data_IF_188621556979
#
_entry.id   IF_188621556979
#
_cell.length_a   1.000
_cell.length_b   1.000
_cell.length_c   1.000
_cell.angle_alpha   90.00
_cell.angle_beta   90.00
_cell.angle_gamma   90.00
#
_symmetry.space_group_name_H-M   'P 1'
#
loop_
_entity.id
_entity.type
_entity.pdbx_description
1 polymer ?
#
# COMPACT_ATOMS: atom_id res chain seq x y z
N UNK A 1 -17.96 13.99 23.17
CA UNK A 1 -16.70 13.35 23.82
C UNK A 1 -15.63 14.36 23.38
N UNK A 2 -14.54 15.22 24.01
CA UNK A 2 -13.56 15.79 23.52
C UNK A 2 -12.87 14.55 23.84
N UNK A 3 -12.02 14.38 22.14
CA UNK A 3 -11.21 13.36 22.58
C UNK A 3 -9.86 14.05 22.98
N UNK A 4 -8.69 14.17 23.88
CA UNK A 4 -7.41 14.81 24.20
C UNK A 4 -6.63 14.93 22.83
N UNK A 5 -5.71 15.48 23.11
CA UNK A 5 -4.21 15.76 22.01
C UNK A 5 -3.95 14.32 22.27
N UNK A 6 -3.10 13.84 20.95
CA UNK A 6 -2.57 12.70 20.59
C UNK A 6 -0.81 13.54 21.28
N UNK A 7 -0.50 12.31 22.27
CA UNK A 7 1.05 12.48 22.73
C UNK A 7 1.83 11.14 22.19
N UNK A 8 2.89 11.43 21.48
CA UNK A 8 3.75 9.97 21.47
C UNK A 8 4.67 10.47 22.82
N UNK A 9 4.87 9.34 23.70
CA UNK A 9 5.25 9.60 25.00
C UNK A 9 7.30 9.18 24.67
N UNK A 10 6.84 8.07 23.30
CA UNK A 10 8.52 7.52 23.36
C UNK A 10 8.96 6.19 22.94
N UNK A 11 9.44 5.96 22.55
CA UNK A 11 10.03 4.82 22.15
C UNK A 11 11.27 3.70 22.70
N UNK A 12 11.09 2.58 22.75
CA UNK A 12 12.40 1.65 23.53
C UNK A 12 12.40 0.66 22.14
N UNK A 13 13.62 0.66 22.40
CA UNK A 13 14.45 -0.37 21.48
C UNK A 13 15.07 -1.34 22.67
N UNK A 14 14.35 -2.64 22.27
CA UNK A 14 15.62 -3.59 23.52
C UNK A 14 16.32 -4.90 22.81
N UNK A 15 17.82 -4.67 22.01
CA UNK A 15 18.33 -4.85 21.58
C UNK A 15 18.29 -6.83 21.51
N UNK A 16 18.21 -7.26 22.85
CA UNK A 16 18.06 -8.41 23.20
C UNK A 16 17.11 -9.23 22.61
N UNK A 17 15.66 -8.82 22.69
CA UNK A 17 14.26 -9.34 22.08
C UNK A 17 14.41 -8.64 21.02
N UNK A 18 15.20 -7.88 20.49
CA UNK A 18 15.15 -7.29 18.58
C UNK A 18 13.95 -6.35 19.11
N UNK A 19 13.03 -5.71 20.11
CA UNK A 19 11.38 -5.45 19.95
C UNK A 19 11.70 -3.94 20.27
N UNK A 20 11.18 -3.18 19.10
CA UNK A 20 10.51 -1.34 19.22
C UNK A 20 9.45 -1.23 19.76
N UNK A 21 9.19 -0.92 21.47
CA UNK A 21 8.32 -0.47 21.71
C UNK A 21 7.86 1.12 21.31
N UNK A 22 6.28 1.72 21.05
CA UNK A 22 5.77 2.40 20.48
C UNK A 22 4.87 2.87 21.64
N UNK A 23 5.29 4.17 22.31
CA UNK A 23 4.23 4.29 23.59
C UNK A 23 3.37 5.76 23.01
N UNK A 24 2.54 5.66 23.60
CA UNK A 24 1.28 7.02 22.96
C UNK A 24 0.24 6.74 23.66
N UNK A 25 -0.83 8.31 24.14
CA UNK A 25 -1.91 8.14 24.69
C UNK A 25 -2.46 9.57 23.83
N UNK A 26 -3.83 9.36 24.65
CA UNK A 26 -4.63 10.51 24.51
C UNK A 26 -4.57 11.12 25.43
N UNK A 27 -4.56 12.69 25.46
CA UNK A 27 -4.71 13.43 26.59
C UNK A 27 -5.90 13.19 27.70
N UNK A 28 -6.03 12.97 29.22
CA UNK A 28 -6.97 12.07 29.63
C UNK A 28 -7.72 10.75 29.07
N UNK A 29 -6.89 10.53 28.13
CA UNK A 29 -7.90 8.72 27.54
C UNK A 29 -6.75 7.87 27.59
N UNK A 30 -6.84 6.71 26.78
CA UNK A 30 -6.04 5.63 27.39
C UNK A 30 -4.75 5.61 27.09
N UNK A 31 -3.66 4.66 27.44
CA UNK A 31 -2.34 4.71 26.95
C UNK A 31 -2.17 3.24 26.01
N UNK A 32 -1.55 3.75 25.10
CA UNK A 32 -1.40 2.29 24.40
C UNK A 32 -0.01 2.05 24.06
N UNK A 33 0.70 0.66 24.15
CA UNK A 33 1.63 0.68 23.66
C UNK A 33 2.02 -0.58 22.40
N UNK A 34 2.16 -0.30 21.22
CA UNK A 34 2.52 -0.51 19.67
C UNK A 34 4.11 -1.34 19.76
N UNK A 35 3.93 -2.82 19.69
CA UNK A 35 5.27 -3.38 19.73
C UNK A 35 5.56 -3.95 18.33
N UNK A 36 7.07 -3.78 17.35
CA UNK A 36 7.66 -4.04 16.13
C UNK A 36 8.67 -4.56 16.67
N UNK A 37 8.93 -6.45 16.33
CA UNK A 37 9.92 -7.28 16.57
C UNK A 37 10.58 -7.63 15.14
N UNK A 38 11.75 -7.22 15.20
CA UNK A 38 12.51 -7.71 13.81
C UNK A 38 13.47 -9.08 13.92
N UNK A 39 12.80 -9.76 12.89
CA UNK A 39 13.61 -11.00 13.02
C UNK A 39 14.80 -11.13 12.53
N UNK A 40 15.63 -10.20 11.95
CA UNK A 40 16.94 -9.87 12.04
C UNK A 40 17.57 -8.69 12.85
N UNK A 41 18.50 -8.76 13.09
CA UNK A 41 19.46 -7.69 14.34
C UNK A 41 19.47 -6.90 13.72
N UNK A 42 18.59 -5.38 13.68
CA UNK A 42 19.06 -4.59 13.18
C UNK A 42 20.35 -3.49 13.49
N UNK A 43 20.86 -2.73 12.52
CA UNK A 43 22.20 -1.91 12.60
C UNK A 43 22.07 -0.91 13.94
N UNK A 44 23.10 -0.81 15.34
CA UNK A 44 22.81 0.42 15.86
C UNK A 44 22.83 1.17 15.43
N UNK A 45 21.93 2.32 15.62
CA UNK A 45 21.59 3.89 15.94
C UNK A 45 22.36 4.33 16.68
N UNK A 46 23.11 5.35 16.66
CA UNK A 46 23.82 6.13 17.33
C UNK A 46 22.29 7.27 18.65
N UNK A 47 23.12 7.46 19.67
CA UNK A 47 21.99 8.29 20.74
C UNK A 47 21.95 9.30 20.18
N UNK A 48 22.77 10.51 18.43
CA UNK A 48 22.47 11.73 18.39
C UNK A 48 21.36 11.43 16.76
N UNK A 49 20.70 10.08 16.38
CA UNK A 49 19.85 9.86 15.65
C UNK A 49 18.18 10.14 16.11
N UNK A 50 18.48 10.97 17.61
CA UNK A 50 17.10 11.13 17.78
C UNK A 50 16.52 12.39 18.30
N UNK A 51 16.17 12.54 17.51
CA UNK A 51 15.28 14.26 17.60
C UNK A 51 13.63 13.69 16.94
N UNK A 52 12.62 13.80 17.54
CA UNK A 52 11.86 13.41 16.67
C UNK A 52 10.36 14.45 16.64
N UNK A 53 9.94 14.56 16.09
CA UNK A 53 8.68 15.67 15.75
C UNK A 53 9.36 17.06 16.01
N UNK A 54 10.19 17.82 14.94
CA UNK A 54 10.30 18.83 14.30
C UNK A 54 8.91 19.68 13.37
N UNK A 55 8.84 20.92 13.07
CA UNK A 55 7.88 21.76 12.21
C UNK A 55 7.24 20.60 11.04
N UNK A 56 8.23 20.26 10.53
CA UNK A 56 8.04 19.74 9.08
C UNK A 56 7.25 18.46 9.45
N UNK A 57 8.14 17.30 9.51
CA UNK A 57 7.35 16.01 10.73
C UNK A 57 6.11 16.59 10.89
N UNK A 58 5.74 17.19 11.77
CA UNK A 58 4.70 17.58 12.31
C UNK A 58 3.61 18.14 11.28
N UNK A 59 4.11 18.47 9.89
CA UNK A 59 3.43 18.92 8.89
C UNK A 59 2.93 17.66 7.91
N UNK A 60 4.02 17.16 7.66
CA UNK A 60 3.64 15.80 7.34
C UNK A 60 2.72 14.92 7.80
N UNK A 61 2.89 14.95 9.17
CA UNK A 61 1.96 13.60 9.79
C UNK A 61 0.66 14.25 9.80
N UNK A 62 0.09 15.63 9.73
CA UNK A 62 -0.84 16.19 9.70
C UNK A 62 -1.22 15.90 8.41
N UNK A 63 -1.11 16.01 6.84
CA UNK A 63 -1.40 15.48 6.01
C UNK A 63 -1.53 14.40 5.67
N UNK A 64 -0.45 13.15 5.99
CA UNK A 64 -0.66 12.29 6.06
C UNK A 64 -2.32 11.44 6.83
N UNK A 65 -2.05 12.16 7.93
CA UNK A 65 -3.44 11.71 8.67
C UNK A 65 -4.60 11.70 8.40
N UNK A 66 -4.75 13.55 7.88
CA UNK A 66 -6.06 14.29 7.46
C UNK A 66 -6.59 13.27 6.14
N UNK A 67 -5.47 13.19 5.52
CA UNK A 67 -5.89 12.75 3.70
C UNK A 67 -5.76 11.27 3.99
N UNK A 68 -5.64 10.72 4.87
CA UNK A 68 -5.12 9.26 5.01
C UNK A 68 -6.26 8.33 5.76
N UNK A 69 -6.79 9.08 6.39
CA UNK A 69 -8.26 8.98 7.41
C UNK A 69 -9.35 9.43 6.75
N UNK A 70 -9.31 10.38 5.84
CA UNK A 70 -10.61 10.93 4.94
C UNK A 70 -11.73 10.08 5.15
N UNK A 71 -11.49 8.71 4.37
CA UNK A 71 -13.05 8.17 4.32
C UNK A 71 -13.40 7.80 5.90
N UNK A 72 -12.42 7.54 6.86
CA UNK A 72 -12.94 7.56 8.05
C UNK A 72 -13.82 8.53 8.34
N UNK A 73 -13.42 9.66 8.32
CA UNK A 73 -13.95 10.54 9.07
C UNK A 73 -15.42 11.16 7.83
N UNK A 74 -15.28 10.77 6.44
CA UNK A 74 -16.81 10.91 6.08
C UNK A 74 -17.51 9.88 6.30
N UNK A 75 -17.45 8.36 6.99
CA UNK A 75 -17.73 7.44 6.96
C UNK A 75 -19.07 7.79 8.59
N UNK A 76 -18.43 8.32 9.60
CA UNK A 76 -18.26 8.57 10.59
C UNK A 76 -18.74 9.97 11.21
N UNK A 77 -19.16 10.81 9.85
CA UNK A 77 -19.54 12.48 10.48
C UNK A 77 -18.76 13.33 10.45
N UNK A 78 -17.68 13.01 10.49
CA UNK A 78 -16.59 13.80 11.58
C UNK A 78 -15.78 15.01 10.96
N UNK A 79 -15.58 16.04 11.01
CA UNK A 79 -14.27 16.71 10.63
C UNK A 79 -13.05 16.24 12.09
N UNK A 80 -12.10 16.05 10.90
CA UNK A 80 -10.48 15.33 11.04
C UNK A 80 -9.99 16.88 11.71
N UNK A 81 -10.00 17.92 11.72
CA UNK A 81 -9.25 19.29 11.62
C UNK A 81 -9.74 19.61 12.94
N UNK A 82 -11.02 19.44 13.53
CA UNK A 82 -11.26 19.55 15.07
C UNK A 82 -10.72 18.35 16.12
N UNK A 83 -9.92 17.57 15.87
CA UNK A 83 -9.53 16.43 16.37
C UNK A 83 -8.54 16.15 16.08
N UNK A 84 -7.37 16.58 14.74
CA UNK A 84 -6.52 16.14 14.68
C UNK A 84 -5.48 17.37 14.39
N UNK A 85 -4.34 17.42 15.36
CA UNK A 85 -3.26 18.14 15.66
C UNK A 85 -2.41 17.58 16.19
N UNK A 86 -0.83 17.84 15.62
CA UNK A 86 0.10 17.34 15.46
C UNK A 86 0.80 18.67 16.33
N UNK A 87 1.38 18.92 17.40
CA UNK A 87 2.11 19.52 18.26
C UNK A 87 3.19 19.41 17.74
N UNK A 88 4.27 20.53 17.76
CA UNK A 88 5.48 20.45 17.70
C UNK A 88 6.11 21.97 18.20
N UNK A 89 7.41 21.82 19.00
CA UNK A 89 8.14 22.69 19.59
C UNK A 89 8.48 23.91 18.93
N UNK A 90 8.18 24.77 18.70
CA UNK A 90 8.49 26.31 17.77
C UNK A 90 9.62 26.41 18.23
N UNK A 91 10.63 25.72 19.38
CA UNK A 91 11.90 26.27 19.72
C UNK A 91 12.93 24.95 19.42
N UNK A 92 12.53 24.02 18.83
CA UNK A 92 13.16 22.86 18.55
C UNK A 92 13.90 23.38 17.02
N UNK A 93 15.11 22.58 16.79
CA UNK A 93 15.81 23.16 15.73
C UNK A 93 15.05 22.21 14.67
N UNK A 94 14.53 22.64 13.39
CA UNK A 94 15.13 21.91 12.06
C UNK A 94 15.97 21.38 12.26
N UNK A 95 15.65 19.52 12.31
CA UNK A 95 16.66 18.40 11.97
C UNK A 95 16.87 18.74 10.73
N UNK A 96 18.26 18.31 10.31
CA UNK A 96 18.79 18.27 9.18
C UNK A 96 19.39 16.76 9.11
N UNK A 97 18.77 16.25 7.48
CA UNK A 97 18.64 14.91 7.23
C UNK A 97 20.36 14.19 7.52
N UNK A 98 20.53 13.13 8.22
CA UNK A 98 21.92 12.01 8.87
C UNK A 98 21.44 11.26 7.38
N UNK A 99 22.73 11.58 6.54
CA UNK A 99 23.06 11.08 5.41
C UNK A 99 24.06 9.48 6.21
N UNK A 100 23.24 8.53 5.41
CA UNK A 100 23.55 6.74 5.40
C UNK A 100 24.17 6.56 4.55
N UNK A 101 25.60 5.75 4.89
CA UNK A 101 26.39 5.16 3.48
C UNK A 101 25.49 3.73 3.72
N UNK A 102 24.23 3.76 2.85
CA UNK A 102 23.87 2.70 2.48
C UNK A 102 23.90 1.56 1.34
N UNK A 103 24.43 0.16 1.22
CA UNK A 103 24.62 -0.52 -0.02
C UNK A 103 23.34 -0.07 -1.08
N UNK A 104 23.67 -0.68 -2.20
CA UNK A 104 22.71 -0.62 -3.44
C UNK A 104 22.39 -1.95 -3.03
N UNK A 105 20.46 -1.75 -2.21
CA UNK A 105 19.94 -3.06 -2.38
C UNK A 105 18.13 -2.82 -2.55
N UNK A 106 17.51 -3.21 -2.93
CA UNK A 106 16.04 -3.01 -2.99
C UNK A 106 15.10 -3.87 -2.11
N UNK A 107 15.07 -3.23 -1.13
CA UNK A 107 13.71 -3.82 -0.17
C UNK A 107 12.26 -3.75 -0.89
N UNK A 108 11.68 -5.13 -1.03
CA UNK A 108 10.36 -5.39 -1.93
C UNK A 108 9.33 -5.64 -0.90
N UNK A 109 8.00 -4.50 -0.27
CA UNK A 109 7.28 -5.67 0.60
C UNK A 109 6.66 -6.97 0.12
N UNK A 110 6.18 -7.76 0.63
CA UNK A 110 5.34 -8.97 -0.10
C UNK A 110 4.24 -8.41 0.88
N UNK A 111 3.28 -8.89 -0.80
CA UNK A 111 1.85 -8.91 0.25
C UNK A 111 1.09 -10.17 0.49
N UNK A 112 1.99 -11.41 -0.53
CA UNK A 112 1.31 -12.76 -0.96
C UNK A 112 0.70 -12.70 -2.41
N UNK A 113 0.13 -11.14 -2.83
CA UNK A 113 -0.39 -11.36 -3.75
C UNK A 113 0.35 -11.09 -5.06
N UNK A 114 -0.49 -10.99 -5.84
CA UNK A 114 -0.42 -10.77 -7.51
C UNK A 114 0.54 -9.71 -7.74
N UNK A 115 0.65 -8.31 -7.29
CA UNK A 115 1.63 -7.35 -7.84
C UNK A 115 2.76 -7.37 -6.78
N UNK A 116 3.11 -7.77 -5.87
CA UNK A 116 4.28 -7.77 -5.37
C UNK A 116 5.06 -8.76 -5.87
N UNK A 117 4.23 -10.20 -6.73
CA UNK A 117 5.08 -11.22 -7.31
C UNK A 117 5.58 -10.63 -8.54
N UNK A 118 4.94 -9.51 -8.88
CA UNK A 118 5.56 -8.65 -10.40
C UNK A 118 6.59 -8.20 -10.37
N UNK A 119 6.58 -7.00 -9.17
CA UNK A 119 7.88 -6.43 -8.67
C UNK A 119 8.39 -7.10 -8.06
N UNK A 120 8.94 -8.42 -7.33
CA UNK A 120 9.70 -9.00 -6.71
C UNK A 120 10.37 -9.83 -8.21
N UNK A 121 10.08 -10.22 -9.10
CA UNK A 121 10.46 -11.04 -10.31
C UNK A 121 10.93 -10.02 -11.04
N UNK A 122 10.13 -8.90 -11.85
CA UNK A 122 11.35 -7.73 -12.20
C UNK A 122 12.27 -7.26 -11.97
N UNK A 123 12.68 -7.05 -10.69
CA UNK A 123 14.14 -6.95 -10.12
C UNK A 123 14.81 -7.66 -10.17
N UNK A 124 14.46 -8.76 -10.18
CA UNK A 124 15.31 -10.11 -9.65
C UNK A 124 15.41 -10.30 -11.25
N UNK A 125 14.92 -10.30 -12.58
CA UNK A 125 15.37 -10.89 -13.69
C UNK A 125 16.22 -9.06 -14.41
N UNK A 126 16.19 -8.17 -13.41
CA UNK A 126 17.06 -7.13 -13.92
C UNK A 126 17.66 -7.00 -13.42
N UNK A 127 18.66 -8.25 -12.77
CA UNK A 127 19.83 -8.59 -11.33
C UNK A 127 19.78 -7.78 -10.55
N UNK A 128 18.72 -6.89 -9.93
CA UNK A 128 19.01 -6.01 -8.75
C UNK A 128 18.91 -6.70 -7.63
N UNK A 129 19.71 -6.22 -6.52
CA UNK A 129 20.21 -7.32 -5.31
C UNK A 129 18.58 -6.76 -4.62
N UNK A 130 18.41 -7.83 -4.08
CA UNK A 130 16.95 -7.57 -4.25
C UNK A 130 16.34 -8.71 -2.48
N UNK A 131 15.89 -7.82 -1.59
CA UNK A 131 15.29 -8.32 -0.57
C UNK A 131 13.91 -8.11 -0.09
N UNK A 132 13.31 -9.63 0.25
CA UNK A 132 11.65 -9.55 0.27
C UNK A 132 11.85 -8.49 1.76
N UNK A 133 10.52 -7.88 2.19
CA UNK A 133 9.69 -7.74 3.14
C UNK A 133 8.43 -8.37 3.58
N UNK A 134 8.05 -8.84 4.69
CA UNK A 134 7.13 -9.35 5.26
C UNK A 134 6.60 -8.52 6.54
N UNK A 135 5.62 -8.06 6.56
CA UNK A 135 4.77 -7.63 7.55
C UNK A 135 4.11 -8.66 8.40
N UNK A 136 4.42 -9.84 9.58
CA UNK A 136 3.36 -10.81 9.87
C UNK A 136 3.86 -12.12 9.64
N UNK A 137 3.64 -13.02 9.71
CA UNK A 137 3.63 -14.46 9.93
C UNK A 137 2.36 -14.69 8.60
N UNK A 138 1.85 -14.20 7.82
CA UNK A 138 0.76 -14.81 6.46
C UNK A 138 1.37 -15.68 5.89
N UNK A 139 0.70 -16.91 5.65
CA UNK A 139 1.40 -17.79 5.48
C UNK A 139 1.63 -17.72 3.55
N UNK A 140 0.85 -17.01 3.48
CA UNK A 140 0.77 -16.50 1.46
C UNK A 140 2.28 -15.69 1.45
N UNK A 141 2.38 -14.94 2.17
CA UNK A 141 3.35 -14.25 1.93
C UNK A 141 4.77 -14.84 2.24
N UNK A 142 4.62 -15.90 2.85
CA UNK A 142 5.86 -16.49 3.62
C UNK A 142 6.17 -17.62 2.16
N UNK A 143 5.14 -18.30 1.88
CA UNK A 143 5.13 -19.12 0.56
C UNK A 143 5.40 -18.44 -0.86
N UNK A 144 5.32 -17.01 -1.13
CA UNK A 144 5.63 -16.48 -1.95
C UNK A 144 7.30 -15.93 -1.85
N UNK A 145 7.49 -15.50 -0.94
CA UNK A 145 8.94 -15.53 -0.78
C UNK A 145 10.24 -16.58 -0.37
N UNK A 146 9.19 -17.41 -0.14
CA UNK A 146 10.32 -19.05 -0.60
C UNK A 146 10.25 -19.50 -2.09
N UNK A 147 9.04 -19.31 -2.17
CA UNK A 147 8.96 -19.43 -4.15
C UNK A 147 9.78 -18.25 -4.70
N UNK A 148 10.08 -17.43 -4.18
CA UNK A 148 10.84 -16.14 -5.05
C UNK A 148 12.64 -16.84 -4.89
N UNK A 149 12.56 -17.47 -3.91
CA UNK A 149 14.32 -17.55 -3.25
C UNK A 149 15.03 -16.62 -2.94
N UNK A 150 14.71 -15.04 -2.41
CA UNK A 150 15.36 -14.21 -2.03
C UNK A 150 15.49 -13.83 -0.65
N UNK A 151 16.06 -13.17 -0.28
CA UNK A 151 16.58 -12.85 1.64
C UNK A 151 15.39 -12.35 1.92
N UNK A 152 14.96 -12.15 3.06
CA UNK A 152 13.99 -12.01 3.65
C UNK A 152 13.81 -11.09 5.13
N UNK A 153 13.68 -9.83 5.20
CA UNK A 153 13.23 -9.06 6.66
C UNK A 153 11.97 -9.71 6.72
N UNK A 154 11.65 -9.90 8.03
CA UNK A 154 9.79 -10.06 8.43
C UNK A 154 10.36 -9.30 10.10
N UNK A 155 9.34 -8.44 9.83
CA UNK A 155 8.60 -7.24 11.10
C UNK A 155 7.77 -8.46 11.79
N UNK A 156 7.48 -8.44 13.07
CA UNK A 156 5.75 -9.10 13.53
C UNK A 156 5.17 -7.95 14.44
N UNK A 157 4.08 -7.03 13.93
CA UNK A 157 3.87 -5.59 14.35
C UNK A 157 2.60 -6.33 15.52
N UNK A 158 2.26 -6.04 16.97
CA UNK A 158 1.26 -6.45 17.47
C UNK A 158 0.57 -5.08 17.84
N UNK A 159 -0.64 -4.73 17.92
CA UNK A 159 -1.23 -4.02 18.45
C UNK A 159 -1.67 -4.02 19.69
N UNK A 160 -1.85 -2.60 20.61
CA UNK A 160 -2.18 -3.38 21.93
C UNK A 160 -3.78 -3.39 22.29
N UNK A 161 -3.72 -4.12 23.09
CA UNK A 161 -5.09 -5.26 23.10
C UNK A 161 -6.68 -4.27 23.49
N UNK A 162 -5.97 -3.26 23.86
CA UNK A 162 -7.41 -2.27 24.88
C UNK A 162 -7.63 -1.51 23.53
N UNK A 163 -7.00 -1.52 21.59
CA UNK A 163 -7.52 -1.58 20.95
C UNK A 163 -8.98 -1.96 20.30
N UNK A 164 -8.53 -3.47 20.74
CA UNK A 164 -9.44 -4.34 20.35
C UNK A 164 -11.19 -4.22 21.40
N UNK A 165 -10.53 -3.83 22.75
CA UNK A 165 -11.51 -3.66 23.61
C UNK A 165 -12.28 -2.46 23.16
N UNK A 166 -12.03 -1.38 22.89
CA UNK A 166 -12.80 -0.28 22.61
C UNK A 166 -13.22 -0.53 21.28
N UNK A 167 -13.21 -1.42 20.01
CA UNK A 167 -13.87 -1.82 19.31
C UNK A 167 -14.86 -2.35 19.69
N UNK A 168 -14.56 -3.20 20.38
CA UNK A 168 -15.94 -4.05 21.19
C UNK A 168 -17.17 -3.35 21.82
N UNK A 169 -16.29 -1.76 22.30
CA UNK A 169 -17.23 -0.91 23.15
C UNK A 169 -18.15 0.18 22.25
N UNK A 170 -17.81 -0.35 20.63
CA UNK A 170 -18.25 0.71 20.03
C UNK A 170 -17.70 1.82 19.55
N UNK A 171 -16.49 1.74 19.53
CA UNK A 171 -15.38 2.71 19.58
C UNK A 171 -15.51 2.97 17.47
N UNK A 172 -15.84 4.22 17.26
CA UNK A 172 -15.87 4.54 15.93
C UNK A 172 -14.21 3.94 15.17
N UNK A 173 -14.88 3.46 13.92
CA UNK A 173 -14.04 2.29 13.12
C UNK A 173 -14.36 2.44 11.40
N UNK A 174 -13.19 1.88 11.02
CA UNK A 174 -13.20 2.27 9.55
C UNK A 174 -11.51 1.80 8.81
N UNK A 175 -11.82 2.23 7.66
CA UNK A 175 -9.79 2.39 7.03
C UNK A 175 -9.07 3.21 7.76
N UNK A 176 -7.67 2.68 8.00
CA UNK A 176 -6.94 3.17 8.46
C UNK A 176 -5.38 3.59 7.24
N UNK A 177 -4.59 4.41 7.34
CA UNK A 177 -3.72 4.39 6.55
C UNK A 177 -3.01 3.43 6.61
N UNK A 178 -3.14 2.16 6.56
CA UNK A 178 -2.30 1.38 6.47
C UNK A 178 -1.41 1.40 5.54
N UNK A 179 -1.30 1.29 4.88
CA UNK A 179 0.06 1.38 3.36
C UNK A 179 1.04 1.94 3.78
N UNK A 180 0.34 3.79 4.65
CA UNK A 180 1.15 4.79 4.83
C UNK A 180 2.16 3.83 6.51
N UNK A 181 1.39 3.21 7.43
CA UNK A 181 2.34 2.67 8.48
C UNK A 181 3.21 1.66 7.66
N UNK A 182 2.40 0.38 7.23
CA UNK A 182 3.67 -0.20 6.05
C UNK A 182 4.81 -0.02 5.94
N UNK A 183 4.66 1.69 5.09
CA UNK A 183 5.79 2.15 4.40
C UNK A 183 6.86 2.64 5.18
N UNK A 184 6.61 3.33 6.24
CA UNK A 184 7.26 3.87 7.34
C UNK A 184 7.75 2.84 7.88
N UNK A 185 7.08 1.26 8.53
CA UNK A 185 7.78 0.21 8.94
C UNK A 185 9.02 -0.30 7.77
N UNK A 186 8.70 -0.62 6.68
CA UNK A 186 9.72 -1.13 5.61
C UNK A 186 10.64 -0.16 5.41
N UNK A 187 10.12 0.83 5.54
CA UNK A 187 12.14 2.28 5.30
C UNK A 187 12.42 1.84 6.66
N UNK A 188 12.03 1.61 7.96
CA UNK A 188 12.70 1.65 8.96
C UNK A 188 13.62 0.34 9.01
N UNK A 189 13.04 -0.82 8.38
CA UNK A 189 13.67 -2.03 8.63
C UNK A 189 15.02 -2.06 7.45
N UNK A 190 14.29 -1.11 6.09
CA UNK A 190 15.35 -0.96 5.33
C UNK A 190 16.62 -0.50 5.54
N UNK A 191 16.90 0.69 6.47
CA UNK A 191 17.70 1.48 6.57
C UNK A 191 18.42 -0.05 8.09
N UNK A 192 18.26 -0.57 8.44
CA UNK A 192 18.71 -1.17 9.67
C UNK A 192 19.47 -2.51 9.41
N UNK A 193 18.56 -2.88 7.69
CA UNK A 193 18.71 -3.96 6.98
C UNK A 193 20.36 -3.63 6.07
N UNK A 194 20.35 -2.38 5.67
CA UNK A 194 21.59 -2.03 4.67
C UNK A 194 21.15 -2.00 3.32
N UNK A 195 19.13 -1.49 3.01
CA UNK A 195 18.57 -1.46 1.77
C UNK A 195 18.61 0.28 1.60
N UNK A 196 19.04 0.50 0.36
CA UNK A 196 19.05 2.51 -0.17
C UNK A 196 17.63 2.35 -0.70
N UNK A 197 16.94 1.54 -0.69
CA UNK A 197 16.10 1.53 -1.94
C UNK A 197 14.67 0.69 -1.12
N UNK A 198 13.29 1.32 -1.48
CA UNK A 198 12.29 0.72 -1.21
C UNK A 198 11.27 0.88 -1.95
N UNK A 199 10.74 -0.22 -2.85
CA UNK A 199 10.32 -0.26 -4.03
C UNK A 199 8.39 -1.12 -3.75
N UNK A 200 7.85 -0.48 -3.73
CA UNK A 200 6.58 -0.71 -3.70
C UNK A 200 5.70 -1.26 -4.93
N UNK A 201 4.68 -1.48 -4.71
CA UNK A 201 3.87 -2.19 -5.48
C UNK A 201 2.34 -1.36 -6.18
N UNK A 202 2.76 -0.33 -5.40
CA UNK A 202 1.36 0.06 -6.27
C UNK A 202 1.24 0.36 -7.39
N UNK A 203 -0.34 0.49 -7.89
CA UNK A 203 -0.51 0.65 -9.44
C UNK A 203 -0.90 2.08 -9.58
N UNK A 204 -1.39 2.30 -10.71
CA UNK A 204 -1.78 3.55 -11.19
C UNK A 204 -3.10 4.01 -10.87
N UNK A 205 -4.11 3.07 -10.60
CA UNK A 205 -5.62 3.67 -10.07
C UNK A 205 -5.67 3.71 -8.77
N UNK A 206 -4.48 2.85 -7.55
CA UNK A 206 -4.41 3.47 -6.46
C UNK A 206 -4.66 4.42 -6.43
N UNK A 207 -4.12 5.29 -7.33
CA UNK A 207 -4.19 7.00 -6.81
C UNK A 207 -5.82 7.73 -7.57
N UNK A 208 -6.53 7.06 -7.67
CA UNK A 208 -8.28 7.18 -8.24
C UNK A 208 -8.78 7.60 -6.86
N UNK A 209 -9.24 8.67 -6.66
CA UNK A 209 -10.49 8.82 -6.07
C UNK A 209 -11.70 8.07 -5.90
N UNK A 210 -11.59 7.75 -4.63
CA UNK A 210 -13.41 6.89 -4.69
C UNK A 210 -14.31 7.59 -5.21
N UNK A 211 -14.60 8.84 -4.33
CA UNK A 211 -15.67 9.83 -4.10
C UNK A 211 -15.43 11.18 -4.13
N UNK A 212 -15.96 12.20 -4.36
CA UNK A 212 -16.18 13.46 -4.42
C UNK A 212 -17.28 13.81 -3.38
N UNK A 213 -17.06 14.40 -1.83
CA UNK A 213 -18.16 14.87 -0.91
C UNK A 213 -17.39 16.29 -0.35
N UNK A 214 -18.21 16.93 -0.64
CA UNK A 214 -18.28 18.84 -0.25
C UNK A 214 -17.39 19.25 -1.44
N UNK A 215 -16.87 19.18 -2.20
CA UNK A 215 -15.63 19.41 -3.66
C UNK A 215 -14.18 18.49 -3.14
N UNK A 216 -14.42 17.46 -2.05
CA UNK A 216 -12.91 16.88 -1.77
C UNK A 216 -12.65 15.88 -2.06
N UNK A 217 -11.71 15.27 -3.29
CA UNK A 217 -11.89 13.66 -3.45
C UNK A 217 -11.17 13.32 -2.25
N UNK A 218 -11.92 12.46 -2.06
CA UNK A 218 -12.10 11.12 -1.42
C UNK A 218 -11.74 9.58 -1.64
N UNK A 219 -10.31 9.59 -1.43
CA UNK A 219 -9.61 8.08 -1.62
C UNK A 219 -9.87 7.13 -0.56
N UNK A 220 -9.96 5.94 -0.80
CA UNK A 220 -10.70 4.94 -0.08
C UNK A 220 -8.94 4.27 0.72
N UNK A 221 -8.16 4.45 0.15
CA UNK A 221 -6.50 3.79 0.01
C UNK A 221 -5.53 5.33 -0.21
N UNK A 222 -5.43 6.18 0.34
CA UNK A 222 -4.68 7.71 -0.34
C UNK A 222 -3.40 7.67 -0.05
N UNK A 223 -3.18 6.14 1.50
CA UNK A 223 -1.71 5.76 1.23
C UNK A 223 -0.94 4.85 0.00
N UNK A 224 -1.86 5.09 -0.80
CA UNK A 224 -1.49 4.17 -2.39
C UNK A 224 -0.90 5.13 -3.13
N UNK A 225 -1.14 6.38 -3.16
CA UNK A 225 -1.75 6.98 -4.52
C UNK A 225 -0.10 7.47 -4.81
N UNK A 226 -0.10 8.35 -5.77
CA UNK A 226 1.45 9.15 -6.34
C UNK A 226 1.63 10.25 -5.53
N UNK A 227 0.65 10.94 -4.41
CA UNK A 227 0.87 11.86 -4.16
C UNK A 227 1.80 12.04 -2.77
N UNK A 228 0.41 10.86 -2.16
CA UNK A 228 1.46 10.26 -1.11
C UNK A 228 2.67 9.96 -1.32
N UNK A 229 3.24 9.07 -2.55
CA UNK A 229 4.32 8.57 -2.56
C UNK A 229 5.68 9.72 -2.69
N UNK A 230 4.97 11.11 -3.70
CA UNK A 230 5.50 11.98 -3.81
C UNK A 230 6.13 12.70 -2.37
N UNK A 231 5.06 12.92 -1.23
CA UNK A 231 5.33 13.22 -0.41
C UNK A 231 5.91 12.78 0.80
N UNK A 232 5.91 11.66 0.81
CA UNK A 232 6.94 10.66 1.64
C UNK A 232 8.42 10.63 0.87
N UNK A 233 8.81 10.96 -0.14
CA UNK A 233 10.06 10.57 -1.10
C UNK A 233 11.40 11.68 -0.95
N UNK A 234 9.88 13.08 -0.85
CA UNK A 234 10.60 14.23 -0.75
C UNK A 234 10.96 14.54 0.48
N UNK A 235 9.79 13.80 1.57
CA UNK A 235 10.16 13.85 3.32
C UNK A 235 11.36 13.29 3.53
N UNK A 236 11.34 11.59 3.01
CA UNK A 236 12.89 10.95 3.63
C UNK A 236 13.90 11.68 2.80
N UNK A 237 13.74 12.15 1.29
CA UNK A 237 14.92 13.26 1.38
C UNK A 237 15.57 14.13 1.85
N UNK A 238 14.69 15.02 2.18
CA UNK A 238 14.92 16.67 3.02
C UNK A 238 15.12 15.74 4.45
N UNK A 239 14.39 15.16 5.33
CA UNK A 239 14.50 14.89 6.34
C UNK A 239 15.26 13.72 7.19
N UNK A 240 15.46 12.79 6.27
CA UNK A 240 15.48 11.44 6.88
C UNK A 240 17.01 10.35 6.94
N UNK A 241 17.01 10.71 4.93
CA UNK A 241 18.26 10.22 4.79
C UNK A 241 18.02 10.55 3.01
N UNK A 242 19.23 11.19 2.85
CA UNK A 242 18.93 11.49 1.29
C UNK A 242 19.52 10.37 0.32
N UNK A 243 19.92 9.26 0.82
CA UNK A 243 20.29 7.87 -0.04
C UNK A 243 19.71 6.77 0.17
N UNK A 244 18.14 7.30 0.89
CA UNK A 244 16.72 6.42 0.88
C UNK A 244 16.33 6.13 -0.13
N UNK A 245 15.62 5.63 -1.07
CA UNK A 245 14.62 5.63 -2.14
C UNK A 245 13.30 5.02 -1.82
N UNK A 246 12.19 5.66 -1.93
CA UNK A 246 10.89 5.49 -1.95
C UNK A 246 10.00 5.69 -3.52
N UNK A 247 9.77 4.17 -4.04
CA UNK A 247 8.65 4.36 -4.92
C UNK A 247 7.55 3.02 -5.22
N UNK A 248 6.96 3.43 -6.04
CA UNK A 248 6.09 2.03 -6.85
C UNK A 248 6.52 1.80 -8.44
N UNK A 249 7.42 0.12 -8.50
CA UNK A 249 7.63 -0.03 -9.47
C UNK A 249 6.66 -0.05 -10.74
N UNK A 250 5.08 -0.35 -9.93
CA UNK A 250 3.57 -0.62 -10.64
C UNK A 250 3.37 0.54 -11.20
N UNK A 251 3.69 1.72 -10.70
CA UNK A 251 2.52 2.78 -11.01
C UNK A 251 2.29 2.82 -12.71
N UNK A 252 3.11 2.73 -13.68
CA UNK A 252 3.07 2.62 -14.90
C UNK A 252 1.71 1.84 -15.88
N UNK A 253 1.84 0.45 -14.90
CA UNK A 253 1.20 -0.22 -15.27
C UNK A 253 -0.52 -0.35 -15.04
N UNK A 254 -1.51 -0.83 -15.63
CA UNK A 254 -2.57 -0.95 -15.45
C UNK A 254 -2.83 -2.77 -15.01
N UNK A 255 -4.22 -2.68 -13.98
CA UNK A 255 -4.31 -3.89 -13.47
C UNK A 255 -4.14 -5.11 -14.57
N UNK A 256 -5.04 -5.16 -15.53
CA UNK A 256 -4.78 -6.12 -16.91
C UNK A 256 -3.32 -6.55 -17.21
N UNK A 257 -2.17 -5.18 -17.12
CA UNK A 257 -1.03 -5.78 -17.55
C UNK A 257 -0.16 -5.89 -16.33
N UNK A 258 -0.47 -5.81 -15.21
CA UNK A 258 -0.09 -6.55 -13.95
C UNK A 258 -0.66 -8.46 -14.09
N UNK A 259 -1.42 -7.86 -14.16
CA UNK A 259 -2.22 -9.72 -14.57
C UNK A 259 -1.59 -10.38 -15.32
N UNK A 260 -1.24 -9.86 -16.49
CA UNK A 260 -1.20 -10.65 -17.73
C UNK A 260 0.79 -11.26 -17.34
N UNK A 261 1.45 -9.93 -16.81
CA UNK A 261 2.80 -10.38 -16.47
C UNK A 261 3.06 -11.47 -15.30
N UNK A 262 1.71 -11.23 -13.87
CA UNK A 262 1.74 -12.28 -13.12
C UNK A 262 1.81 -13.68 -13.84
N UNK A 263 0.92 -14.02 -14.76
CA UNK A 263 0.57 -15.02 -15.37
C UNK A 263 1.57 -15.37 -16.08
N UNK A 264 3.00 -14.88 -16.57
CA UNK A 264 4.13 -15.17 -16.82
C UNK A 264 4.72 -16.01 -15.87
N UNK A 265 4.65 -15.81 -14.03
CA UNK A 265 5.31 -16.61 -12.83
C UNK A 265 4.28 -18.00 -12.38
N UNK A 266 4.30 -18.83 -13.73
CA UNK A 266 3.36 -19.85 -13.13
C UNK A 266 3.87 -20.95 -11.63
N UNK A 267 5.35 -20.97 -11.14
CA UNK A 267 5.88 -21.34 -10.27
C UNK A 267 4.55 -20.64 -8.97
N UNK A 268 4.19 -19.35 -9.17
CA UNK A 268 3.23 -18.86 -8.17
C UNK A 268 2.30 -19.44 -8.25
N UNK A 269 1.39 -19.66 -8.46
CA UNK A 269 -0.13 -19.81 -9.36
C UNK A 269 -0.57 -20.94 -7.97
N UNK A 270 0.37 -21.57 -7.35
CA UNK A 270 -0.05 -22.52 -5.95
C UNK A 270 -0.05 -21.86 -4.62
N UNK A 271 0.49 -20.87 -4.39
CA UNK A 271 1.30 -20.19 -3.43
C UNK A 271 0.44 -18.89 -3.31
N UNK A 272 0.28 -18.12 -4.28
CA UNK A 272 -0.23 -16.47 -4.03
C UNK A 272 -1.77 -16.70 -3.73
N UNK A 273 -1.91 -15.69 -2.85
CA UNK A 273 -3.45 -15.97 -2.56
C UNK A 273 -3.66 -14.24 -1.83
N UNK A 274 -4.83 -13.35 -2.13
CA UNK A 274 -4.81 -11.81 -2.19
C UNK A 274 -6.10 -11.77 -1.52
N UNK A 275 -7.23 -13.05 -1.15
CA UNK A 275 -8.47 -12.91 -0.57
C UNK A 275 -8.15 -12.32 0.85
N UNK A 276 -9.53 -11.18 1.07
CA UNK A 276 -9.52 -10.22 2.24
C UNK A 276 -9.38 -11.32 3.51
N UNK A 277 -10.83 -12.28 3.19
CA UNK A 277 -10.82 -13.65 4.14
C UNK A 277 -9.30 -13.58 5.00
N UNK A 278 -8.51 -14.09 4.19
CA UNK A 278 -6.58 -14.51 4.35
C UNK A 278 -5.85 -13.72 5.30
N UNK A 279 -6.47 -12.35 4.99
CA UNK A 279 -5.53 -11.36 6.02
C UNK A 279 -6.16 -10.79 6.77
N UNK A 280 -7.41 -11.52 8.02
CA UNK A 280 -8.00 -11.01 8.68
C UNK A 280 -7.04 -10.78 9.61
N UNK A 281 -7.15 -9.69 11.21
CA UNK A 281 -6.42 -9.92 11.45
C UNK A 281 -5.82 -10.67 13.06
N UNK A 282 -7.34 -11.15 13.12
CA UNK A 282 -7.82 -12.54 14.21
C UNK A 282 -6.63 -13.65 13.59
N UNK A 283 -5.82 -14.40 14.01
CA UNK A 283 -5.48 -15.49 12.96
C UNK A 283 -6.41 -17.17 12.92
N UNK A 284 -7.49 -16.62 13.97
CA UNK A 284 -8.31 -17.67 14.22
C UNK A 284 -9.28 -17.66 12.99
N UNK A 285 -9.39 -16.43 12.64
CA UNK A 285 -10.42 -16.26 11.36
C UNK A 285 -9.90 -16.29 9.90
N UNK A 286 -8.57 -16.31 10.16
CA UNK A 286 -8.08 -16.54 8.58
C UNK A 286 -8.58 -17.48 7.57
N UNK A 287 -8.68 -17.76 6.72
CA UNK A 287 -9.52 -18.09 5.64
C UNK A 287 -8.54 -19.10 5.42
N UNK A 288 -7.96 -20.47 5.47
CA UNK A 288 -6.47 -21.25 4.86
C UNK A 288 -6.71 -21.69 3.39
N UNK A 289 -7.88 -21.27 3.01
CA UNK A 289 -7.98 -21.35 1.52
C UNK A 289 -8.67 -20.06 0.48
N UNK A 290 -8.95 -19.68 -0.65
CA UNK A 290 -9.62 -18.64 -1.50
C UNK A 290 -11.34 -18.65 -0.99
N UNK A 291 -11.54 -17.80 -0.25
CA UNK A 291 -13.00 -18.14 0.07
C UNK A 291 -14.47 -17.62 -0.84
N UNK A 292 -13.38 -17.74 -2.17
CA UNK A 292 -14.39 -17.80 -3.48
C UNK A 292 -15.15 -15.97 -3.56
N UNK A 293 -15.72 -16.04 -2.50
CA UNK A 293 -16.71 -14.94 -2.12
C UNK A 293 -16.49 -13.10 -2.26
N UNK A 294 -15.21 -12.71 -1.60
CA UNK A 294 -14.85 -11.70 -1.22
C UNK A 294 -14.80 -11.00 -2.56
N UNK A 295 -14.70 -9.80 -2.68
CA UNK A 295 -14.03 -8.47 -3.80
C UNK A 295 -12.58 -8.92 -4.46
N UNK A 296 -11.64 -8.96 -3.46
CA UNK A 296 -10.52 -9.64 -3.89
C UNK A 296 -10.44 -11.02 -4.83
N UNK A 297 -11.12 -11.92 -4.25
CA UNK A 297 -11.62 -13.23 -5.02
C UNK A 297 -11.90 -13.21 -6.62
N UNK A 298 -12.94 -12.32 -6.57
CA UNK A 298 -13.46 -12.11 -7.93
C UNK A 298 -13.19 -11.22 -8.93
N UNK A 299 -12.16 -10.32 -8.53
CA UNK A 299 -11.69 -9.53 -8.93
C UNK A 299 -9.85 -10.46 -9.69
N UNK A 300 -9.15 -11.25 -8.61
CA UNK A 300 -8.52 -12.04 -9.83
C UNK A 300 -8.94 -13.04 -10.81
N UNK A 301 -9.78 -13.60 -10.17
CA UNK A 301 -10.58 -14.75 -10.94
C UNK A 301 -10.71 -13.75 -12.52
N UNK A 302 -11.55 -12.36 -12.50
CA UNK A 302 -11.86 -12.16 -13.86
C UNK A 302 -10.43 -11.91 -14.56
N UNK A 303 -9.66 -10.92 -13.22
CA UNK A 303 -8.31 -10.62 -14.21
C UNK A 303 -6.82 -11.75 -14.84
N UNK A 304 -7.12 -12.87 -14.05
CA UNK A 304 -6.24 -13.74 -14.31
C UNK A 304 -7.07 -14.53 -16.01
N UNK A 305 -8.76 -14.76 -16.06
CA UNK A 305 -9.05 -15.38 -17.25
C UNK A 305 -9.28 -14.93 -18.25
N UNK A 306 -8.43 -13.63 -18.18
CA UNK A 306 -7.80 -12.91 -19.91
C UNK A 306 -7.10 -14.08 -20.46
N UNK A 307 -6.69 -14.87 -19.54
CA UNK A 307 -5.79 -16.18 -20.46
C UNK A 307 -6.13 -17.54 -19.80
N UNK A 308 -6.35 -18.11 -21.01
CA UNK A 308 -6.84 -19.61 -20.84
C UNK A 308 -5.77 -20.52 -20.49
N UNK A 309 -4.70 -20.23 -20.62
CA UNK A 309 -3.54 -20.92 -19.62
C UNK A 309 -3.29 -21.05 -18.17
N UNK A 310 -4.12 -20.21 -17.08
CA UNK A 310 -4.06 -20.46 -15.90
C UNK A 310 -4.78 -21.36 -15.32
N UNK A 311 -5.72 -21.87 -15.89
CA UNK A 311 -6.77 -23.11 -15.39
C UNK A 311 -6.25 -24.31 -16.26
N UNK A 312 -6.09 -25.50 -15.87
CA UNK A 312 -5.96 -26.55 -16.89
C UNK A 312 -6.98 -27.41 -16.53
N UNK A 313 -7.73 -26.82 -15.49
CA UNK A 313 -9.47 -27.40 -15.49
C UNK A 313 -10.78 -26.88 -15.71
N UNK A 314 -11.84 -26.60 -15.86
CA UNK A 314 -13.26 -25.99 -15.33
C UNK A 314 -13.44 -26.10 -14.18
N UNK A 315 -13.00 -24.81 -12.99
CA UNK A 315 -13.13 -24.94 -12.02
C UNK A 315 -14.82 -25.55 -11.70
N UNK A 316 -14.62 -26.70 -10.91
CA UNK A 316 -16.14 -27.35 -10.52
C UNK A 316 -16.78 -25.87 -10.41
N UNK A 317 -17.85 -25.67 -11.04
CA UNK A 317 -18.19 -24.22 -10.86
C UNK A 317 -18.53 -24.46 -9.78
N UNK A 318 -18.11 -23.08 -9.01
CA UNK A 318 -18.23 -22.29 -7.90
C UNK A 318 -19.89 -21.83 -8.39
N UNK A 319 -20.69 -23.15 -7.79
CA UNK A 319 -21.88 -22.69 -7.82
C UNK A 319 -21.97 -21.24 -6.53
N UNK A 320 -22.05 -20.00 -7.25
CA UNK A 320 -23.05 -19.29 -6.50
C UNK A 320 -24.34 -19.37 -6.34
N UNK A 321 -24.82 -20.22 -5.47
CA UNK A 321 -25.95 -20.60 -5.45
C UNK A 321 -26.22 -19.17 -4.26
N UNK A 322 -26.49 -18.20 -5.22
CA UNK A 322 -27.57 -17.23 -4.70
C UNK A 322 -28.49 -17.86 -4.51
N UNK A 323 -28.76 -17.51 -2.48
CA UNK A 323 -30.03 -18.20 -2.23
C UNK A 323 -31.05 -17.33 -3.02
N UNK A 324 -31.66 -17.41 -3.93
CA UNK A 324 -33.09 -17.49 -4.66
C UNK A 324 -33.75 -18.06 -3.36
N UNK A 325 -33.77 -17.28 -2.47
CA UNK A 325 -35.38 -17.81 -1.18
C UNK A 325 -36.32 -18.56 -2.56
N UNK A 326 -36.66 -19.67 -2.40
CA UNK A 326 -37.61 -20.19 -2.23
C UNK A 326 -38.92 -19.47 -1.52
N UNK A 327 -39.28 -18.59 -2.21
CA UNK A 327 -40.71 -17.90 -1.81
C UNK A 327 -41.91 -19.29 -1.32
N UNK A 328 -41.89 -20.16 -0.47
CA UNK A 328 -42.49 -20.73 -0.31
C UNK A 328 -44.24 -19.69 -0.38
N UNK A 329 -44.73 -19.82 -1.24
CA UNK A 329 -46.46 -19.70 -0.96
C UNK A 329 -46.76 -20.82 0.04
N UNK A 330 -47.22 -20.07 1.67
CA UNK A 330 -47.64 -20.70 2.60
C UNK A 330 -48.40 -19.57 3.16
N UNK A 331 -49.47 -19.46 3.45
CA UNK A 331 -50.66 -18.74 3.22
C UNK A 331 -50.33 -18.42 5.01
N UNK A 332 -50.06 -17.35 5.32
CA UNK A 332 -50.23 -16.93 6.47
C UNK A 332 -49.98 -15.30 7.35
N UNK A 333 -50.31 -14.46 6.90
CA UNK A 333 -49.99 -13.05 7.10
C UNK A 333 -51.52 -12.71 7.96
N UNK A 334 -51.20 -12.16 9.21
CA UNK A 334 -52.01 -11.50 9.93
C UNK A 334 -52.97 -10.19 9.07
N UNK A 335 -54.16 -10.11 9.02
CA UNK A 335 -54.49 -8.60 8.30
C UNK A 335 -54.51 -7.90 9.37
N UNK A 336 -54.41 -6.55 8.52
CA UNK A 336 -54.75 -5.08 9.20
C UNK A 336 -56.17 -5.12 9.46
N UNK A 337 -56.42 -4.21 9.88
CA UNK A 337 -57.55 -3.71 10.24
C UNK A 337 -58.27 -2.68 8.96
N UNK A 338 -59.53 -2.74 8.38
CA UNK A 338 -60.33 -2.36 7.11
C UNK A 338 -60.34 -0.40 7.56
N UNK A 339 -59.98 0.13 6.66
CA UNK A 339 -60.09 1.80 6.32
C UNK A 339 -59.96 2.43 4.91
N UNK A 340 -60.70 2.82 3.87
CA UNK A 340 -60.68 3.46 3.37
C UNK A 340 -59.68 3.70 2.07
N UNK A 341 -60.35 2.51 0.83
CA UNK A 341 -60.85 3.12 -0.40
C UNK A 341 -59.19 3.93 -1.57
N UNK A 342 -59.12 3.15 -3.03
CA UNK A 342 -58.06 2.99 -3.63
C UNK A 342 -58.64 3.82 -4.88
N UNK A 343 -57.54 4.41 -5.15
CA UNK A 343 -57.85 5.42 -6.82
C UNK A 343 -56.84 4.43 -7.81
N UNK A 344 -57.31 3.79 -8.49
CA UNK A 344 -56.24 2.78 -9.87
C UNK A 344 -56.00 4.00 -10.46
N UNK A 345 -54.47 3.25 -11.15
CA UNK A 345 -54.08 4.13 -12.30
C UNK A 345 -53.16 2.83 -12.46
N UNK A 346 -52.93 2.20 -13.40
CA UNK A 346 -52.63 1.45 -14.75
C UNK A 346 -50.95 2.27 -14.79
N UNK A 347 -49.82 1.57 -14.75
CA UNK A 347 -48.94 2.17 -15.85
C UNK A 347 -48.21 0.78 -16.63
N UNK A 348 -48.09 0.44 -17.77
CA UNK A 348 -47.57 -0.11 -18.68
C UNK A 348 -45.75 -0.96 -18.29
N UNK A 349 -46.13 -2.21 -19.10
CA UNK A 349 -44.74 -2.50 -19.03
C UNK A 349 -43.97 -2.27 -20.21
N UNK A 350 -42.76 -1.74 -20.26
CA UNK A 350 -41.73 -1.92 -21.51
C UNK A 350 -40.78 -1.71 -20.46
N UNK A 351 -39.42 -2.62 -20.88
CA UNK A 351 -38.40 -3.35 -20.74
C UNK A 351 -37.38 -2.11 -21.80
N UNK A 352 -36.91 -1.44 -21.48
CA UNK A 352 -35.97 -0.41 -22.78
C UNK A 352 -34.45 -1.13 -22.49
N UNK A 353 -33.95 -1.80 -23.26
CA UNK A 353 -32.35 -2.18 -23.52
C UNK A 353 -31.71 -0.88 -23.39
N UNK A 354 -30.60 -0.83 -22.29
CA UNK A 354 -29.28 -0.01 -22.21
C UNK A 354 -28.58 0.04 -23.85
N UNK A 355 -28.59 1.21 -24.30
CA UNK A 355 -27.16 1.43 -25.34
C UNK A 355 -26.87 2.90 -24.66
N UNK A 356 -25.18 2.55 -24.93
CA UNK A 356 -24.34 3.71 -24.68
C UNK A 356 -24.39 4.85 -25.49
N UNK A 357 -25.13 5.97 -25.13
CA UNK A 357 -24.19 7.56 -25.63
C UNK A 357 -22.59 7.61 -26.25
N UNK A 358 -22.68 7.62 -27.34
CA UNK A 358 -21.30 8.31 -28.01
C UNK A 358 -20.99 9.76 -27.03
N UNK A 359 -19.47 9.08 -26.56
CA UNK A 359 -18.68 10.72 -25.74
C UNK A 359 -18.70 11.81 -27.07
N UNK A 360 -18.95 13.11 -26.77
CA UNK A 360 -18.69 13.85 -27.49
C UNK A 360 -17.51 14.35 -27.90
N UNK A 361 -16.03 14.21 -28.54
CA UNK A 361 -15.53 14.94 -29.00
C UNK A 361 -15.08 16.12 -28.86
N UNK A 362 -13.80 16.53 -28.22
CA UNK A 362 -13.39 17.76 -27.63
C UNK A 362 -13.09 18.68 -28.45
N UNK A 363 -13.58 19.92 -28.73
CA UNK A 363 -13.55 21.20 -29.26
C UNK A 363 -11.74 21.79 -28.69
N UNK A 364 -11.46 21.91 -29.87
CA UNK A 364 -9.66 22.31 -29.81
C UNK A 364 -10.17 23.95 -29.02
N UNK A 365 -9.51 24.71 -28.64
CA UNK A 365 -9.34 26.37 -28.05
C UNK A 365 -9.39 26.50 -26.45
N UNK A 366 -8.47 25.91 -25.59
CA UNK A 366 -8.45 26.26 -23.95
C UNK A 366 -7.42 26.57 -24.05
N UNK A 367 -6.84 27.89 -23.53
CA UNK A 367 -5.19 28.01 -23.60
C UNK A 367 -4.52 26.91 -22.31
N UNK A 368 -3.61 27.24 -22.31
CA UNK A 368 -2.62 26.34 -21.14
C UNK A 368 -2.82 27.39 -19.99
N UNK A 369 -2.67 27.16 -18.76
CA UNK A 369 -2.35 27.81 -17.53
C UNK A 369 -0.91 28.26 -16.67
N UNK A 370 -0.75 29.22 -16.13
CA UNK A 370 0.47 30.15 -16.42
C UNK A 370 1.26 28.76 -15.27
N UNK A 371 2.61 29.33 -15.86
CA UNK A 371 3.74 28.11 -14.85
C UNK A 371 4.25 28.48 -13.70
N UNK A 372 3.83 28.22 -12.32
CA UNK A 372 4.73 28.74 -11.48
C UNK A 372 6.45 29.22 -12.06
N UNK A 373 7.28 29.80 -11.28
CA UNK A 373 8.19 30.67 -11.40
C UNK A 373 9.29 29.69 -10.81
N UNK A 374 10.65 29.64 -11.24
CA UNK A 374 11.91 29.12 -10.54
C UNK A 374 12.43 30.04 -9.78
N UNK A 375 12.59 29.00 -8.07
CA UNK A 375 13.70 29.32 -7.17
C UNK A 375 14.93 28.86 -7.84
N UNK A 376 15.82 30.16 -7.33
CA UNK A 376 17.08 29.49 -8.45
C UNK A 376 18.05 29.40 -6.58
N UNK A 377 18.51 27.83 -6.33
CA UNK A 377 19.13 27.21 -5.15
C UNK A 377 19.13 25.80 -4.77
N UNK A 378 18.17 24.92 -5.90
CA UNK A 378 18.15 23.71 -5.73
C UNK A 378 19.19 22.98 -6.19
N UNK A 379 19.82 22.22 -5.98
CA UNK A 379 20.93 21.04 -6.51
C UNK A 379 20.21 20.13 -6.95
N UNK A 380 20.07 19.58 -7.94
CA UNK A 380 19.24 18.78 -9.04
C UNK A 380 19.80 17.39 -8.77
N UNK A 381 19.11 16.52 -7.71
CA UNK A 381 19.53 14.87 -7.93
C UNK A 381 18.71 14.88 -9.62
N UNK A 382 19.89 14.17 -10.22
CA UNK A 382 19.78 13.34 -11.38
C UNK A 382 18.55 12.27 -11.66
N UNK A 383 17.33 12.68 -11.51
CA UNK A 383 16.65 11.41 -12.40
C UNK A 383 17.32 10.46 -13.24
N UNK A 384 17.63 9.20 -12.89
CA UNK A 384 17.69 8.19 -14.01
C UNK A 384 16.67 8.34 -15.18
N UNK A 385 17.10 9.01 -16.24
CA UNK A 385 16.77 8.67 -17.49
C UNK A 385 16.62 7.30 -18.24
N UNK A 386 15.57 6.70 -17.91
CA UNK A 386 15.89 5.05 -19.06
C UNK A 386 15.31 5.28 -20.27
N UNK A 387 16.55 4.75 -21.30
CA UNK A 387 16.15 4.65 -22.62
C UNK A 387 14.73 3.75 -23.22
N UNK A 388 13.80 4.88 -23.94
CA UNK A 388 12.92 4.42 -24.21
C UNK A 388 13.49 3.02 -25.34
N UNK A 389 13.29 2.11 -25.27
CA UNK A 389 13.83 0.53 -25.71
C UNK A 389 13.16 -0.44 -25.95
N UNK A 390 12.42 -1.25 -26.60
CA UNK A 390 11.79 -2.14 -26.64
C UNK A 390 12.20 -3.43 -26.21
N UNK A 391 11.27 -3.86 -25.53
CA UNK A 391 11.60 -5.09 -24.49
C UNK A 391 12.15 -6.69 -25.13
N UNK A 392 12.96 -7.30 -24.70
CA UNK A 392 12.92 -8.31 -26.09
C UNK A 392 12.07 -9.61 -25.55
N UNK A 393 11.17 -9.78 -26.78
CA UNK A 393 10.07 -11.00 -26.46
C UNK A 393 11.46 -12.34 -26.70
N UNK A 394 10.97 -13.01 -26.20
CA UNK A 394 12.52 -14.22 -25.32
C UNK A 394 12.46 -14.90 -26.74
N UNK A 395 13.56 -16.00 -26.41
CA UNK A 395 14.06 -17.42 -27.04
C UNK A 395 15.37 -17.09 -28.52
N UNK A 396 16.79 -17.23 -27.85
CA UNK A 396 17.63 -18.40 -28.40
C UNK A 396 19.06 -18.27 -27.72
N UNK A 397 19.53 -19.74 -27.09
CA UNK A 397 20.52 -19.96 -26.71
C UNK A 397 21.52 -19.97 -27.66
N UNK A 398 22.62 -19.27 -27.14
CA UNK A 398 23.70 -19.35 -28.11
C UNK A 398 25.08 -18.72 -27.03
N UNK A 399 25.62 -19.98 -26.71
CA UNK A 399 27.24 -19.79 -25.76
C UNK A 399 28.47 -18.62 -26.39
N UNK A 400 29.00 -17.90 -25.57
CA UNK A 400 30.12 -17.11 -25.96
C UNK A 400 30.98 -17.14 -24.47
N UNK A 401 31.90 -17.60 -24.49
CA UNK A 401 33.16 -17.37 -23.87
C UNK A 401 34.15 -16.22 -23.31
N UNK A 402 34.61 -16.09 -22.74
CA UNK A 402 35.55 -14.80 -22.15
C UNK A 402 36.44 -14.81 -23.07
N UNK A 403 36.90 -13.38 -23.35
CA UNK A 403 37.82 -12.88 -24.15
C UNK A 403 38.94 -11.74 -22.96
N UNK A 404 39.84 -12.81 -22.38
CA UNK A 404 40.79 -11.77 -22.08
C UNK A 404 41.27 -10.74 -22.37
N UNK A 405 41.96 -9.54 -21.61
CA UNK A 405 42.26 -8.10 -22.36
C UNK A 405 43.16 -7.48 -21.35
N UNK A 406 44.15 -7.81 -20.57
CA UNK A 406 44.85 -7.02 -19.84
C UNK A 406 45.22 -5.77 -20.77
N UNK A 407 45.53 -4.28 -20.31
CA UNK A 407 46.06 -3.81 -19.95
C UNK A 407 46.65 -2.54 -18.56
N UNK A 408 47.54 -2.63 -17.91
CA UNK A 408 48.12 -1.83 -16.99
C UNK A 408 48.17 -0.63 -17.43
N UNK A 409 49.07 0.66 -16.88
CA UNK A 409 49.81 1.46 -16.99
C UNK A 409 48.81 3.09 -17.70
N UNK A 410 48.91 4.21 -16.59
CA UNK A 410 49.55 4.37 -16.17
C UNK A 410 49.87 6.20 -16.30
N UNK A 411 49.63 7.00 -15.54
CA UNK A 411 50.17 8.55 -15.58
C UNK A 411 48.52 9.05 -15.00
N UNK A 412 48.64 9.98 -13.57
CA UNK A 412 49.64 11.07 -12.60
C UNK A 412 49.77 12.37 -13.57
N UNK A 413 49.47 13.72 -12.79
CA UNK A 413 49.94 14.89 -12.76
C UNK A 413 49.28 15.53 -13.43
N UNK A 414 48.67 16.96 -13.56
CA UNK A 414 48.54 18.22 -12.33
C UNK A 414 47.91 18.95 -12.91
N UNK A 415 46.89 19.62 -12.32
CA UNK A 415 46.83 20.64 -10.81
C UNK A 415 45.81 20.83 -10.39
#
# INVERSE_FOLDING_TARGET
>A
MVYGEFVFEGYRYDAAARALSLTYRFTDGPRFTEELRFEVPPRELTSQDRVVLDRETAAFMQVFYERGLAEFAYRNGLSLRDHLEFAWEPSAPDSDPVAIDLPRRTCVPVGGGKDSIVTLECLKQSGEDVTAFALGSAEPIAACIATAGVPALRVHRRLDSQLFALNQNGALNGHVPITGILSTIVLAAAVLAGCDTVAMSNEHSASVPNLVADGVEVNHQYSKSLDFEGMLADYLCSRITPGLSYFSLLRPLSEIEIARRFAGSPQYLPVFRSCNAAFKQSPTERARTWCGNCPKCRFVFLALRVRRAVWPEEPQAVRVRGRRGRERRGDDVPRPAPGLEARRGRAPSRRRRWRPERVPRAVPGAAPAPRAGRVPGAARCESMSWPAGGWPSGASAARARPRSGSCAAGCRTCR
#
